data_IF_967925497724
#
_entry.id   IF_967925497724
#
_cell.length_a   1.000
_cell.length_b   1.000
_cell.length_c   1.000
_cell.angle_alpha   90.00
_cell.angle_beta   90.00
_cell.angle_gamma   90.00
#
_symmetry.space_group_name_H-M   'P 1'
#
loop_
_entity.id
_entity.type
_entity.pdbx_description
1 polymer ?
#
# COMPACT_ATOMS: atom_id res chain seq x y z
N UNK A 1 -21.61 -39.84 10.83
CA UNK A 1 -21.21 -39.52 11.98
C UNK A 1 -20.60 -38.42 12.43
N UNK A 2 -21.25 -37.23 13.00
CA UNK A 2 -20.79 -35.59 13.14
C UNK A 2 -19.01 -35.71 13.54
N UNK A 3 -18.18 -35.07 13.08
CA UNK A 3 -17.17 -34.83 13.88
C UNK A 3 -17.32 -33.89 14.81
N UNK A 4 -17.27 -34.02 16.07
CA UNK A 4 -17.32 -33.19 16.69
C UNK A 4 -16.25 -32.18 17.25
N UNK A 5 -16.63 -30.67 16.96
CA UNK A 5 -15.35 -30.30 16.71
C UNK A 5 -14.93 -29.59 17.73
N UNK A 6 -14.63 -30.75 18.35
CA UNK A 6 -13.50 -30.30 20.23
C UNK A 6 -12.95 -28.42 19.90
N UNK A 7 -13.74 -27.70 20.17
CA UNK A 7 -13.34 -26.25 20.51
C UNK A 7 -11.66 -26.56 21.33
N UNK A 8 -10.80 -26.31 20.85
CA UNK A 8 -9.49 -26.33 21.19
C UNK A 8 -9.36 -25.49 22.49
N UNK A 9 -8.94 -26.37 23.38
CA UNK A 9 -8.79 -25.35 25.30
C UNK A 9 -7.52 -23.98 24.87
N UNK A 10 -8.06 -23.36 25.66
CA UNK A 10 -7.19 -21.87 25.51
C UNK A 10 -6.84 -21.41 26.52
N UNK A 11 -5.53 -20.77 26.53
CA UNK A 11 -5.41 -19.45 27.81
C UNK A 11 -4.78 -18.30 27.40
N UNK A 12 -5.02 -17.45 28.21
CA UNK A 12 -4.95 -15.87 27.97
C UNK A 12 -3.71 -16.09 28.85
N UNK A 13 -2.59 -14.72 27.80
CA UNK A 13 -1.32 -14.52 28.13
C UNK A 13 -1.25 -13.76 30.01
N UNK A 14 -0.58 -13.14 30.81
CA UNK A 14 -0.73 -12.55 31.24
C UNK A 14 -0.55 -11.25 31.42
N UNK A 15 -0.64 -10.88 30.05
CA UNK A 15 -0.83 -9.20 30.35
C UNK A 15 -2.42 -9.01 29.75
N UNK A 16 -3.50 -10.28 29.27
CA UNK A 16 -4.59 -10.59 29.55
C UNK A 16 -5.11 -10.60 27.53
N UNK A 17 -3.99 -10.22 26.91
CA UNK A 17 -3.79 -9.20 25.71
C UNK A 17 -4.24 -10.22 24.19
N UNK A 18 -3.64 -12.16 24.87
CA UNK A 18 -3.38 -12.60 23.52
C UNK A 18 -4.01 -14.06 24.53
N UNK A 19 -4.30 -14.80 22.96
CA UNK A 19 -4.86 -16.02 23.50
C UNK A 19 -3.54 -17.34 23.25
N UNK A 20 -3.56 -18.11 23.75
CA UNK A 20 -2.56 -19.34 24.07
C UNK A 20 -3.37 -20.44 23.89
N UNK A 21 -2.23 -21.54 23.49
CA UNK A 21 -2.54 -22.86 23.67
C UNK A 21 -2.64 -23.01 25.19
N UNK A 22 -3.48 -23.88 25.40
CA UNK A 22 -3.74 -24.04 26.73
C UNK A 22 -2.18 -25.51 27.79
N UNK A 23 -1.96 -25.98 26.78
CA UNK A 23 -0.74 -26.99 27.45
C UNK A 23 0.23 -26.49 27.55
N UNK A 24 0.92 -25.58 26.26
CA UNK A 24 1.87 -25.21 25.50
C UNK A 24 2.39 -23.57 26.05
N UNK A 25 1.20 -22.48 26.39
CA UNK A 25 1.28 -21.39 25.93
C UNK A 25 2.07 -20.54 25.24
N UNK A 26 1.74 -21.22 23.89
CA UNK A 26 2.40 -20.80 22.65
C UNK A 26 1.53 -20.24 21.66
N UNK A 27 1.45 -18.82 21.60
CA UNK A 27 0.39 -18.74 20.09
C UNK A 27 0.43 -19.92 19.09
N UNK A 28 1.38 -20.11 18.59
CA UNK A 28 1.45 -21.05 17.28
C UNK A 28 2.18 -22.31 17.76
N UNK A 29 1.24 -23.75 18.12
CA UNK A 29 1.49 -24.89 19.04
C UNK A 29 1.01 -26.20 17.47
N UNK A 30 2.78 -26.23 17.41
CA UNK A 30 2.58 -27.69 16.02
C UNK A 30 2.35 -28.88 16.94
N UNK A 31 2.47 -28.80 18.09
CA UNK A 31 1.85 -30.42 19.10
C UNK A 31 0.18 -30.29 19.30
N UNK A 32 -0.40 -29.29 19.17
CA UNK A 32 -1.54 -29.07 19.29
C UNK A 32 -2.22 -28.61 18.20
N UNK A 33 -1.89 -28.35 16.89
CA UNK A 33 -2.21 -28.19 15.59
C UNK A 33 -3.42 -26.90 15.61
N UNK A 34 -2.56 -25.71 16.29
CA UNK A 34 -3.27 -24.88 16.78
C UNK A 34 -2.50 -23.39 16.35
N UNK A 35 -2.71 -22.38 15.42
CA UNK A 35 -2.43 -21.22 15.16
C UNK A 35 -3.25 -19.91 15.49
N UNK A 36 -2.74 -19.23 16.74
CA UNK A 36 -3.65 -18.08 17.15
C UNK A 36 -3.44 -16.70 16.68
N UNK A 37 -2.41 -16.72 15.69
CA UNK A 37 -1.56 -15.57 15.46
C UNK A 37 -2.49 -14.53 14.68
N UNK A 38 -3.58 -15.08 13.73
CA UNK A 38 -4.68 -14.01 12.99
C UNK A 38 -5.56 -13.77 14.18
N UNK A 39 -5.75 -14.45 15.55
CA UNK A 39 -6.52 -14.07 15.97
C UNK A 39 -6.20 -13.11 17.50
N UNK A 40 -4.77 -13.10 17.57
CA UNK A 40 -4.57 -12.29 18.52
C UNK A 40 -3.66 -11.35 17.51
N UNK A 41 -3.52 -11.17 16.34
CA UNK A 41 -3.50 -9.73 15.58
C UNK A 41 -4.77 -9.13 15.00
N UNK A 42 -5.92 -9.47 14.70
CA UNK A 42 -7.26 -9.03 14.95
C UNK A 42 -7.42 -8.23 16.59
N UNK A 43 -7.59 -8.99 17.41
CA UNK A 43 -8.03 -8.70 18.53
C UNK A 43 -7.22 -7.24 19.14
N UNK A 44 -5.64 -7.26 18.74
CA UNK A 44 -4.44 -6.11 18.56
C UNK A 44 -4.92 -4.75 17.99
N UNK A 45 -5.88 -5.28 17.11
CA UNK A 45 -5.99 -3.49 16.35
C UNK A 45 -7.00 -3.33 16.70
N UNK A 46 -8.10 -4.01 17.47
CA UNK A 46 -9.18 -3.81 18.32
C UNK A 46 -9.42 -3.08 19.50
N UNK A 47 -7.94 -3.39 20.07
CA UNK A 47 -7.94 -2.48 21.92
C UNK A 47 -8.32 -1.08 21.52
N UNK A 48 -7.98 -0.32 20.83
CA UNK A 48 -8.31 0.96 20.52
C UNK A 48 -10.18 1.56 20.31
N UNK A 49 -10.92 0.37 19.90
CA UNK A 49 -12.23 0.45 19.23
C UNK A 49 -12.94 0.28 20.61
N UNK A 50 -13.97 1.57 21.29
CA UNK A 50 -14.19 1.47 22.35
C UNK A 50 -16.13 0.60 22.46
N UNK A 51 -16.12 0.27 21.15
CA UNK A 51 -17.66 0.12 20.70
C UNK A 51 -17.23 -1.49 19.79
N UNK A 52 -18.42 -1.90 19.07
CA UNK A 52 -17.98 -2.39 17.59
C UNK A 52 -17.58 -1.49 16.74
N UNK A 53 -16.51 -2.12 15.86
CA UNK A 53 -16.43 -1.22 14.36
C UNK A 53 -17.76 -1.06 13.65
N UNK A 54 -17.87 0.02 13.42
CA UNK A 54 -18.91 0.76 12.63
C UNK A 54 -19.10 0.39 11.66
N UNK A 55 -20.22 -0.31 11.34
CA UNK A 55 -20.27 -0.71 9.98
C UNK A 55 -20.18 0.48 8.60
N UNK A 56 -19.63 -0.07 7.99
CA UNK A 56 -19.56 0.81 6.76
C UNK A 56 -19.44 2.22 6.35
N UNK A 57 -18.60 2.41 7.40
CA UNK A 57 -18.52 3.99 7.72
C UNK A 57 -17.02 4.56 7.36
N UNK A 58 -16.39 4.97 5.77
CA UNK A 58 -14.82 5.21 5.95
C UNK A 58 -14.69 6.45 7.13
N UNK A 59 -13.26 6.65 7.72
CA UNK A 59 -12.95 7.27 8.94
C UNK A 59 -12.54 8.88 7.79
N UNK A 60 -13.83 10.15 7.84
CA UNK A 60 -13.40 11.57 7.12
C UNK A 60 -12.48 11.79 7.74
N UNK A 61 -12.50 11.61 8.63
CA UNK A 61 -10.93 12.67 9.23
C UNK A 61 -9.74 12.11 8.69
N UNK A 62 -9.29 10.85 8.83
CA UNK A 62 -8.63 10.30 7.93
C UNK A 62 -8.08 10.30 6.65
N UNK A 63 -9.47 10.40 5.89
CA UNK A 63 -9.27 10.31 4.61
C UNK A 63 -8.86 12.20 4.46
N UNK A 64 -9.25 12.84 5.01
CA UNK A 64 -8.76 14.22 5.09
C UNK A 64 -7.12 14.87 5.17
N UNK A 65 -6.87 14.06 6.53
CA UNK A 65 -5.42 14.31 7.02
C UNK A 65 -4.74 13.30 5.51
N UNK A 66 -5.05 12.27 4.81
CA UNK A 66 -4.22 11.80 4.26
C UNK A 66 -4.09 12.90 3.03
N UNK A 67 -5.43 12.96 2.76
CA UNK A 67 -5.61 14.07 1.34
C UNK A 67 -4.78 15.70 1.55
N UNK A 68 -4.69 15.99 2.37
CA UNK A 68 -3.55 17.16 3.04
C UNK A 68 -2.57 17.11 2.75
N UNK A 69 -2.05 15.94 3.63
CA UNK A 69 -0.34 15.48 3.37
C UNK A 69 0.14 15.35 1.88
N UNK A 70 -0.97 14.67 0.90
CA UNK A 70 -0.89 14.62 -0.29
C UNK A 70 -0.72 16.28 -0.91
N UNK A 71 -1.18 17.14 -0.56
CA UNK A 71 -1.25 18.03 -1.07
C UNK A 71 -0.13 18.87 -0.37
N UNK A 72 0.47 18.99 0.66
CA UNK A 72 1.61 19.26 1.09
C UNK A 72 2.94 19.24 0.75
N UNK A 73 2.69 17.86 0.16
CA UNK A 73 3.70 17.06 -1.03
C UNK A 73 3.66 17.69 -2.36
N UNK A 74 2.61 17.89 -2.70
CA UNK A 74 2.17 18.69 -3.95
C UNK A 74 2.88 20.26 -3.92
N UNK A 75 2.67 20.76 -2.63
CA UNK A 75 3.19 22.74 -2.85
C UNK A 75 4.98 22.49 -2.90
N UNK A 76 5.99 21.30 -2.16
CA UNK A 76 6.96 20.83 -2.09
C UNK A 76 7.52 20.77 -3.53
N UNK A 77 6.66 19.92 -3.85
CA UNK A 77 6.87 18.97 -5.95
C UNK A 77 7.30 20.42 -6.44
N UNK A 78 6.16 21.48 -6.70
CA UNK A 78 6.04 22.53 -7.41
C UNK A 78 7.22 23.41 -7.49
N UNK A 79 7.68 23.14 -5.91
CA UNK A 79 8.94 24.10 -5.17
C UNK A 79 10.25 23.45 -5.92
N UNK A 80 10.40 22.42 -6.34
CA UNK A 80 11.09 21.74 -6.77
C UNK A 80 12.16 21.24 -5.40
N UNK A 81 11.70 21.22 -4.51
CA UNK A 81 11.63 20.33 -2.87
C UNK A 81 11.41 18.76 -2.83
N UNK A 82 12.10 18.29 -3.70
CA UNK A 82 11.67 17.17 -3.54
C UNK A 82 12.03 16.09 -2.59
N UNK A 83 12.76 16.44 -1.87
CA UNK A 83 13.14 15.44 -0.42
C UNK A 83 12.08 16.28 0.57
N UNK A 84 12.10 17.15 0.92
CA UNK A 84 10.22 17.37 1.78
C UNK A 84 9.27 16.92 0.59
N UNK A 85 9.31 16.60 -0.50
CA UNK A 85 7.86 16.18 -1.03
C UNK A 85 7.96 14.85 -0.79
N UNK A 86 8.84 14.50 -0.91
CA UNK A 86 8.86 12.52 -0.78
C UNK A 86 8.70 12.13 0.85
N UNK A 87 9.01 13.32 2.06
CA UNK A 87 8.73 12.55 3.70
C UNK A 87 7.21 13.17 3.23
N UNK A 88 6.63 14.11 2.59
CA UNK A 88 5.27 14.45 3.20
C UNK A 88 4.54 13.22 2.47
N UNK A 89 5.03 12.87 1.06
CA UNK A 89 4.25 11.33 0.34
C UNK A 89 4.45 10.45 1.52
N UNK A 90 5.32 10.22 1.89
CA UNK A 90 5.53 8.94 2.78
C UNK A 90 4.65 8.69 4.08
N UNK A 91 4.60 10.29 4.46
CA UNK A 91 3.64 10.12 5.50
C UNK A 91 1.94 10.16 5.65
N UNK A 92 1.61 10.29 4.11
CA UNK A 92 0.83 10.00 3.69
C UNK A 92 0.18 8.74 3.02
N UNK A 93 1.18 8.26 2.53
CA UNK A 93 0.97 6.09 2.26
C UNK A 93 1.33 5.55 4.04
N UNK A 94 2.15 5.97 4.82
CA UNK A 94 2.05 5.76 6.29
C UNK A 94 0.82 5.71 6.67
N UNK A 95 -0.02 6.80 6.58
CA UNK A 95 -1.37 7.18 7.38
C UNK A 95 -2.97 6.46 6.22
N UNK A 96 -2.46 6.03 4.96
CA UNK A 96 -3.19 5.68 4.47
C UNK A 96 -3.42 4.02 4.28
N UNK A 97 -2.17 3.32 4.60
CA UNK A 97 -1.83 2.20 4.94
C UNK A 97 -1.93 1.89 6.49
N UNK A 98 -1.92 2.52 7.60
CA UNK A 98 -2.47 2.14 8.91
C UNK A 98 -3.79 2.50 9.17
N UNK A 99 -4.56 1.84 7.96
CA UNK A 99 -6.08 2.08 8.34
C UNK A 99 -6.41 0.72 8.78
N UNK A 100 -7.00 0.42 10.16
CA UNK A 100 -7.57 -1.08 10.60
C UNK A 100 -8.07 -1.86 9.18
N UNK A 101 -8.01 -2.97 9.36
CA UNK A 101 -8.56 -4.45 8.59
C UNK A 101 -10.31 -4.37 8.68
N UNK A 102 -10.79 -3.74 9.88
CA UNK A 102 -12.23 -3.76 9.82
C UNK A 102 -12.64 -2.20 8.98
N UNK A 103 -11.90 -1.25 8.93
CA UNK A 103 -12.47 -0.23 8.04
C UNK A 103 -12.98 -0.73 7.00
N UNK A 104 -14.25 -0.35 6.60
CA UNK A 104 -14.94 -0.43 5.09
C UNK A 104 -14.54 0.06 4.01
N UNK A 105 -14.24 -1.05 3.40
CA UNK A 105 -13.90 -0.82 1.58
C UNK A 105 -12.18 -0.39 1.75
N UNK A 106 -11.35 -0.85 3.06
CA UNK A 106 -10.21 0.16 3.22
C UNK A 106 -9.13 -0.45 2.34
N UNK A 107 -9.21 -1.59 1.56
CA UNK A 107 -8.26 -1.77 -0.02
C UNK A 107 -8.73 -1.22 -0.94
N UNK A 108 -10.11 -0.86 -1.02
CA UNK A 108 -10.68 0.14 -2.21
C UNK A 108 -10.29 1.09 -2.25
N UNK A 109 -10.55 2.36 -0.83
CA UNK A 109 -10.59 3.40 -0.76
C UNK A 109 -8.27 3.83 -0.63
N UNK A 110 -7.95 2.69 0.06
CA UNK A 110 -6.10 2.79 -0.38
C UNK A 110 -5.66 2.48 -1.82
N UNK A 111 -6.74 1.58 -1.95
CA UNK A 111 -6.14 1.90 -3.94
C UNK A 111 -6.40 3.25 -4.68
N UNK A 112 -7.39 3.91 -4.16
CA UNK A 112 -8.11 5.07 -4.80
C UNK A 112 -7.12 6.57 -4.49
N UNK A 113 -6.58 6.24 -3.23
CA UNK A 113 -5.80 7.08 -2.42
C UNK A 113 -4.22 7.01 -2.93
N UNK A 114 -3.76 5.67 -2.70
CA UNK A 114 -2.71 5.51 -2.47
C UNK A 114 -1.90 5.70 -4.00
N UNK A 115 -2.36 5.36 -5.21
CA UNK A 115 -2.18 5.47 -6.91
C UNK A 115 -1.51 6.72 -7.00
N UNK A 116 -2.39 7.75 -6.48
CA UNK A 116 -1.61 8.92 -7.40
C UNK A 116 -0.55 9.57 -6.15
N UNK A 117 -0.86 9.46 -4.57
CA UNK A 117 0.48 9.54 -3.83
C UNK A 117 1.65 9.02 -4.54
N UNK A 118 1.54 7.73 -4.62
CA UNK A 118 3.15 6.78 -4.71
C UNK A 118 3.49 7.29 -6.47
N UNK A 119 2.05 8.29 -7.19
CA UNK A 119 3.18 8.04 -8.38
C UNK A 119 3.49 9.24 -8.46
N UNK A 120 3.42 10.36 -7.73
CA UNK A 120 3.93 11.64 -7.01
C UNK A 120 5.33 11.00 -6.52
N UNK A 121 5.14 10.00 -5.69
CA UNK A 121 6.23 10.17 -4.46
C UNK A 121 7.76 9.62 -6.11
N UNK A 122 6.87 8.42 -6.87
CA UNK A 122 7.45 8.08 -7.39
C UNK A 122 8.16 9.25 -8.61
N UNK A 123 7.50 10.63 -9.31
CA UNK A 123 7.54 11.38 -9.78
C UNK A 123 9.23 11.95 -9.01
N UNK A 124 8.94 12.47 -7.67
CA UNK A 124 9.99 13.23 -6.85
C UNK A 124 11.20 12.77 -6.39
N UNK A 125 11.24 11.15 -6.58
CA UNK A 125 12.57 10.20 -6.66
C UNK A 125 12.98 10.34 -8.15
N UNK A 126 12.55 10.16 -9.08
CA UNK A 126 12.94 10.37 -10.58
C UNK A 126 13.75 11.85 -10.85
N UNK A 127 13.06 12.90 -10.09
CA UNK A 127 13.85 14.36 -10.39
C UNK A 127 15.27 14.04 -9.62
N UNK A 128 15.46 13.23 -8.23
CA UNK A 128 16.50 13.44 -7.50
C UNK A 128 17.31 11.85 -7.93
N UNK A 129 17.23 11.26 -9.26
CA UNK A 129 17.81 10.29 -10.05
C UNK A 129 17.63 9.01 -8.97
N UNK A 130 16.94 8.92 -7.76
CA UNK A 130 16.41 7.76 -7.14
C UNK A 130 15.63 6.78 -7.48
N UNK A 131 16.60 5.73 -8.95
CA UNK A 131 15.71 5.22 -9.38
C UNK A 131 15.18 3.97 -9.22
N UNK A 132 15.43 3.46 -8.88
CA UNK A 132 15.40 2.54 -8.05
C UNK A 132 13.87 2.35 -7.32
N UNK A 133 14.05 3.35 -5.38
CA UNK A 133 13.09 4.08 -5.07
C UNK A 133 11.26 4.42 -5.78
N UNK A 134 11.82 5.53 -6.85
CA UNK A 134 11.00 5.61 -8.16
C UNK A 134 10.32 4.54 -8.77
N UNK A 135 11.05 2.76 -9.25
CA UNK A 135 10.90 2.05 -9.37
C UNK A 135 9.62 1.38 -8.52
N UNK A 136 10.43 1.47 -7.60
CA UNK A 136 9.50 0.51 -6.02
C UNK A 136 8.12 0.94 -6.24
N UNK A 137 7.92 2.34 -6.02
CA UNK A 137 6.43 3.00 -5.89
C UNK A 137 5.74 2.82 -7.54
N UNK A 138 6.45 3.00 -8.36
CA UNK A 138 5.65 3.10 -9.70
C UNK A 138 4.98 1.57 -10.18
N UNK A 139 5.97 0.39 -9.75
CA UNK A 139 5.42 -1.18 -9.93
C UNK A 139 4.57 -1.29 -8.70
N UNK A 140 4.68 -0.60 -7.40
CA UNK A 140 3.41 -1.20 -6.49
C UNK A 140 1.96 -0.13 -7.53
N UNK A 141 1.99 1.02 -7.81
CA UNK A 141 0.60 1.75 -8.42
C UNK A 141 0.79 0.74 -9.85
N UNK A 142 1.72 -0.08 -10.48
CA UNK A 142 0.93 -0.58 -11.27
C UNK A 142 0.11 -2.10 -11.37
N UNK A 143 0.34 -2.08 -9.78
CA UNK A 143 -0.02 -3.57 -9.04
C UNK A 143 -1.56 -2.57 -8.35
N UNK A 144 -1.82 -1.71 -7.68
CA UNK A 144 -2.72 -1.20 -6.85
C UNK A 144 -3.88 -0.81 -8.21
N UNK A 145 -3.50 0.43 -9.30
CA UNK A 145 -4.69 0.59 -10.67
C UNK A 145 -3.93 -0.17 -12.05
N UNK A 146 -4.40 -1.14 -12.31
CA UNK A 146 -3.19 -1.46 -13.57
C UNK A 146 -3.71 -0.71 -14.68
N UNK A 147 -5.23 -0.01 -14.81
CA UNK A 147 -6.02 0.84 -15.57
C UNK A 147 -5.01 1.62 -15.77
N UNK A 148 -4.65 2.34 -15.00
CA UNK A 148 -3.81 3.64 -15.06
C UNK A 148 -2.54 4.02 -15.64
N UNK A 149 -2.71 4.57 -17.11
CA UNK A 149 -1.53 4.57 -17.82
C UNK A 149 -0.32 5.27 -17.29
N UNK A 150 -0.37 6.51 -15.94
CA UNK A 150 0.13 6.91 -15.36
C UNK A 150 1.19 6.27 -14.62
N UNK A 151 0.74 5.33 -13.56
CA UNK A 151 1.96 4.09 -13.33
C UNK A 151 2.67 3.54 -14.14
N UNK A 152 2.20 3.26 -15.33
CA UNK A 152 3.15 2.46 -16.32
C UNK A 152 3.84 3.78 -16.80
N UNK A 153 4.24 4.73 -16.86
CA UNK A 153 4.59 6.08 -17.67
C UNK A 153 5.61 5.88 -16.21
N UNK A 154 5.54 6.42 -15.56
CA UNK A 154 6.23 6.11 -13.95
C UNK A 154 7.42 5.16 -13.73
N UNK A 155 6.72 3.70 -14.16
CA UNK A 155 7.47 2.69 -14.26
C UNK A 155 8.60 2.53 -15.12
N UNK A 156 8.26 3.02 -16.83
CA UNK A 156 8.96 3.10 -17.65
C UNK A 156 10.20 3.67 -17.37
N UNK A 157 9.60 5.03 -17.33
CA UNK A 157 11.15 5.97 -17.11
C UNK A 157 12.15 5.96 -16.03
N UNK A 158 11.50 4.97 -14.74
CA UNK A 158 12.39 4.63 -13.75
C UNK A 158 13.27 3.28 -14.16
N UNK A 159 12.83 2.73 -14.89
CA UNK A 159 13.17 1.39 -16.10
C UNK A 159 14.68 1.96 -16.75
N UNK A 160 14.28 3.33 -17.60
CA UNK A 160 15.56 3.74 -18.11
C UNK A 160 16.97 4.43 -17.52
N UNK A 161 15.94 4.95 -16.29
CA UNK A 161 17.05 5.58 -15.17
C UNK A 161 18.05 4.15 -14.70
N UNK A 162 17.11 2.98 -14.58
CA UNK A 162 17.99 1.91 -14.59
C UNK A 162 19.01 1.42 -15.73
N UNK A 163 18.79 2.21 -16.76
CA UNK A 163 19.11 1.48 -17.92
C UNK A 163 19.16 -0.39 -18.58
N UNK A 164 17.12 -0.23 -17.53
CA UNK A 164 16.88 -1.64 -18.31
C UNK A 164 15.72 -1.23 -19.34
N UNK A 165 16.29 -0.82 -20.28
CA UNK A 165 15.58 -0.16 -21.60
C UNK A 165 14.33 -1.70 -22.33
N UNK A 166 14.63 -2.52 -22.11
CA UNK A 166 13.62 -3.68 -22.82
C UNK A 166 12.48 -3.76 -21.81
N UNK A 167 12.58 -3.72 -20.58
CA UNK A 167 11.32 -3.57 -19.37
C UNK A 167 11.18 -2.05 -19.24
N UNK A 168 11.64 -1.00 -19.63
CA UNK A 168 11.10 0.11 -20.29
C UNK A 168 9.94 0.13 -20.93
N UNK A 169 10.39 -0.30 -22.23
CA UNK A 169 9.60 -0.46 -23.67
C UNK A 169 8.38 -1.04 -23.37
N UNK A 170 8.24 -2.49 -22.70
CA UNK A 170 7.25 -3.57 -22.11
C UNK A 170 6.25 -2.62 -21.15
N UNK A 171 6.67 -1.57 -20.41
CA UNK A 171 6.15 -0.67 -19.50
C UNK A 171 5.34 0.28 -20.32
N UNK A 172 5.74 0.69 -20.92
CA UNK A 172 5.33 2.31 -21.90
C UNK A 172 4.27 1.23 -23.26
N UNK A 173 4.65 0.29 -23.51
CA UNK A 173 3.53 -0.55 -24.44
C UNK A 173 2.58 -0.91 -23.55
N UNK A 174 2.61 -1.19 -22.49
CA UNK A 174 1.35 -1.89 -21.56
C UNK A 174 0.95 -0.68 -21.49
N UNK A 175 1.06 0.84 -20.77
CA UNK A 175 0.40 1.85 -20.55
C UNK A 175 -0.18 2.51 -21.95
N UNK A 176 0.38 2.10 -23.21
CA UNK A 176 -0.21 2.45 -24.28
C UNK A 176 -2.05 1.47 -24.36
N UNK A 177 -1.59 0.22 -24.05
CA UNK A 177 -3.12 -0.30 -23.91
C UNK A 177 -3.73 0.23 -23.26
N UNK A 178 -3.61 1.13 -22.34
CA UNK A 178 -5.01 1.04 -21.23
C UNK A 178 -5.07 2.72 -21.87
N UNK A 179 -3.95 3.38 -22.66
CA UNK A 179 -4.46 4.96 -23.02
C UNK A 179 -3.96 5.11 -24.59
N UNK A 180 -4.37 4.94 -25.35
CA UNK A 180 -3.63 4.75 -27.01
C UNK A 180 -3.22 5.86 -27.30
N UNK A 181 -3.89 7.39 -26.46
CA UNK A 181 -3.18 8.81 -27.21
C UNK A 181 -2.66 9.40 -26.65
N UNK A 182 -1.92 8.54 -25.63
CA UNK A 182 -1.19 9.30 -24.59
C UNK A 182 0.23 9.99 -25.12
N UNK A 183 0.60 10.91 -25.62
CA UNK A 183 1.66 11.61 -26.28
C UNK A 183 2.81 11.47 -25.26
N UNK A 184 2.87 11.76 -23.91
CA UNK A 184 3.80 11.26 -23.06
C UNK A 184 4.26 9.49 -22.94
N UNK A 185 3.54 9.01 -23.11
CA UNK A 185 4.02 7.43 -23.35
C UNK A 185 5.00 7.16 -24.92
N UNK A 186 4.21 7.95 -25.98
CA UNK A 186 4.54 7.50 -27.27
C UNK A 186 6.08 8.30 -27.86
N UNK A 187 5.79 9.56 -26.96
CA UNK A 187 7.17 10.11 -26.81
C UNK A 187 8.34 9.33 -26.06
N UNK A 188 7.67 9.65 -24.56
CA UNK A 188 9.13 8.33 -23.89
C UNK A 188 9.61 6.93 -24.65
N UNK A 189 8.47 6.27 -25.25
CA UNK A 189 8.81 5.08 -26.02
C UNK A 189 10.07 5.26 -26.98
N UNK A 190 9.51 6.68 -28.27
CA UNK A 190 10.49 6.59 -29.04
C UNK A 190 11.97 7.10 -28.56
N UNK A 191 11.75 7.98 -27.15
CA UNK A 191 13.07 8.81 -26.44
C UNK A 191 14.17 7.14 -26.08
N UNK A 192 13.32 6.11 -26.14
CA UNK A 192 14.01 4.71 -25.91
C UNK A 192 14.71 3.90 -26.95
N UNK A 193 14.22 4.26 -28.44
CA UNK A 193 14.57 3.58 -29.77
C UNK A 193 15.76 3.79 -30.00
#
# INVERSE_FOLDING_TARGET
>A
MATLYLQPEVTVSNDGDRILCKEHTLEKCSRCEVDWTEHNALASTLKHVKDLPPPNTPNPTRNAQVTRLKEEGNKFFKQANFNEAIRFYSMAVDLSWSRPLWEPLAFQYVREELAPILSNRSAAHLSLKNYIEAYVDAEAVTRLKREWSKGWFRKGKSLVGLDRKQEATEAFLTGLRFDHDSEELKKALADIS
#
